data_IF_372585931428
#
_entry.id   IF_372585931428
#
_cell.length_a   1.000
_cell.length_b   1.000
_cell.length_c   1.000
_cell.angle_alpha   90.00
_cell.angle_beta   90.00
_cell.angle_gamma   90.00
#
_symmetry.space_group_name_H-M   'P 1'
#
loop_
_entity.id
_entity.type
_entity.pdbx_description
1 polymer ?
#
# COMPACT_ATOMS: atom_id res chain seq x y z
N UNK A 1 18.15 -3.72 36.80
CA UNK A 1 17.11 -3.44 36.39
C UNK A 1 17.11 -2.77 34.93
N UNK A 2 16.36 -3.86 34.04
CA UNK A 2 16.47 -3.27 32.39
C UNK A 2 15.65 -1.87 32.44
N UNK A 3 15.84 -1.39 31.52
CA UNK A 3 15.65 -0.14 31.02
C UNK A 3 13.93 -0.45 30.38
N UNK A 4 12.86 0.34 30.80
CA UNK A 4 12.04 0.28 30.20
C UNK A 4 11.90 0.32 28.75
N UNK A 5 11.65 -0.97 27.95
CA UNK A 5 11.20 -1.07 26.66
C UNK A 5 10.50 0.11 26.06
N UNK A 6 11.26 1.06 25.27
CA UNK A 6 10.52 2.10 24.20
C UNK A 6 9.59 1.92 23.80
N UNK A 7 8.43 3.03 24.04
CA UNK A 7 6.71 2.70 23.20
C UNK A 7 7.41 2.58 21.72
N UNK A 8 6.91 1.97 21.18
CA UNK A 8 6.54 1.63 19.62
C UNK A 8 6.81 2.76 19.24
N UNK A 9 7.85 3.10 18.46
CA UNK A 9 8.30 4.06 17.76
C UNK A 9 7.61 4.44 16.91
N UNK A 10 6.88 3.95 16.04
CA UNK A 10 6.40 4.34 14.92
C UNK A 10 4.62 3.79 15.18
N UNK A 11 3.60 4.64 14.94
CA UNK A 11 2.08 4.27 15.25
C UNK A 11 2.22 2.93 14.17
N UNK A 12 1.00 2.25 15.12
CA UNK A 12 0.08 0.48 14.78
C UNK A 12 0.19 0.70 13.50
N UNK A 13 -0.69 2.23 12.62
CA UNK A 13 -1.23 1.63 11.37
C UNK A 13 -0.23 2.68 10.32
N UNK A 14 0.93 2.48 11.06
CA UNK A 14 2.25 2.79 9.86
C UNK A 14 2.26 1.91 8.63
N UNK A 15 2.13 0.60 8.66
CA UNK A 15 2.93 0.07 7.63
C UNK A 15 1.66 0.17 6.46
N UNK A 16 0.15 0.50 6.45
CA UNK A 16 -0.84 1.22 5.79
C UNK A 16 -0.78 2.69 5.24
N UNK A 17 0.15 3.51 5.95
CA UNK A 17 0.79 5.02 6.07
C UNK A 17 1.60 4.26 4.33
N UNK A 18 2.77 3.81 4.48
CA UNK A 18 3.68 3.66 3.99
C UNK A 18 3.21 3.37 2.87
N UNK A 19 2.53 2.37 2.62
CA UNK A 19 2.16 1.42 1.36
C UNK A 19 0.96 2.60 0.42
N UNK A 20 0.73 3.34 1.00
CA UNK A 20 -0.76 4.22 0.79
C UNK A 20 0.11 5.51 0.17
N UNK A 21 1.28 5.80 1.01
CA UNK A 21 2.17 6.66 0.31
C UNK A 21 3.52 6.58 -0.48
N UNK A 22 3.63 4.60 -0.80
CA UNK A 22 4.80 4.99 -1.89
C UNK A 22 3.61 4.51 -2.75
N UNK A 23 2.47 4.08 -3.25
CA UNK A 23 1.59 3.65 -3.76
C UNK A 23 0.85 4.98 -4.59
N UNK A 24 0.92 5.87 -4.19
CA UNK A 24 0.85 7.50 -5.18
C UNK A 24 1.80 7.66 -6.19
N UNK A 25 3.02 6.97 -5.99
CA UNK A 25 3.30 7.30 -7.23
C UNK A 25 3.61 6.13 -8.31
N UNK A 26 2.94 6.92 -9.59
CA UNK A 26 2.10 5.98 -10.79
C UNK A 26 3.53 4.84 -11.19
N UNK A 27 4.50 4.45 -11.25
CA UNK A 27 5.56 4.03 -11.51
C UNK A 27 5.03 2.82 -10.41
N UNK A 28 5.08 2.68 -8.91
CA UNK A 28 5.07 2.07 -8.16
C UNK A 28 3.59 1.21 -7.91
N UNK A 29 2.61 2.46 -8.10
CA UNK A 29 1.23 1.75 -8.78
C UNK A 29 1.28 0.84 -9.82
N UNK A 30 1.96 1.10 -11.41
CA UNK A 30 2.38 -0.10 -12.29
C UNK A 30 2.82 -1.31 -11.73
N UNK A 31 4.15 -1.32 -11.10
CA UNK A 31 4.54 -2.39 -10.69
C UNK A 31 3.92 -3.27 -9.68
N UNK A 32 3.19 -2.34 -8.70
CA UNK A 32 2.00 -3.32 -7.91
C UNK A 32 1.06 -3.90 -8.63
N UNK A 33 0.23 -3.46 -9.86
CA UNK A 33 -0.91 -3.79 -10.88
C UNK A 33 -0.06 -4.50 -11.93
N UNK A 34 1.51 -4.79 -12.09
CA UNK A 34 1.74 -5.80 -13.13
C UNK A 34 1.88 -7.65 -12.26
N UNK A 35 1.66 -7.30 -10.96
CA UNK A 35 1.47 -8.73 -10.10
C UNK A 35 0.10 -9.15 -9.87
N UNK A 36 -0.89 -7.69 -10.02
CA UNK A 36 -2.16 -8.05 -9.73
C UNK A 36 -3.17 -8.40 -10.88
N UNK A 37 -2.27 -7.87 -11.75
CA UNK A 37 -3.57 -8.15 -13.11
C UNK A 37 -2.28 -7.86 -14.00
N UNK A 38 -1.59 -8.65 -14.21
CA UNK A 38 -0.57 -9.21 -15.69
C UNK A 38 -0.70 -9.18 -16.95
N UNK A 39 -1.82 -9.82 -17.28
CA UNK A 39 -2.64 -9.50 -18.96
C UNK A 39 -3.22 -8.28 -18.83
N UNK A 40 -3.26 -7.11 -17.98
CA UNK A 40 -3.67 -6.03 -18.36
C UNK A 40 -2.88 -4.99 -17.98
N UNK A 41 -1.62 -4.89 -17.48
CA UNK A 41 -0.73 -3.91 -16.81
C UNK A 41 -0.26 -2.60 -18.00
N UNK A 42 -0.56 -3.59 -19.14
CA UNK A 42 0.63 -2.63 -20.19
C UNK A 42 -0.35 -2.14 -20.96
N UNK A 43 -1.90 -2.44 -20.75
CA UNK A 43 -2.84 -1.24 -21.35
C UNK A 43 -3.37 -0.12 -20.60
N UNK A 44 -3.23 0.21 -19.28
CA UNK A 44 -3.35 0.91 -18.11
C UNK A 44 -2.16 2.02 -18.93
N UNK A 45 -3.02 3.45 -19.00
CA UNK A 45 -1.69 5.14 -19.02
C UNK A 45 -1.55 5.20 -18.14
N UNK A 46 -0.03 5.13 -17.37
CA UNK A 46 0.06 5.39 -15.82
C UNK A 46 0.50 6.87 -16.41
N UNK A 47 1.01 7.62 -16.95
CA UNK A 47 1.38 8.92 -17.34
C UNK A 47 0.20 9.71 -16.72
N UNK A 48 -1.02 9.21 -16.62
CA UNK A 48 -2.55 9.81 -16.80
C UNK A 48 -3.11 9.62 -15.27
N UNK A 49 -2.46 8.50 -14.37
CA UNK A 49 -2.86 8.83 -13.42
C UNK A 49 -3.27 9.49 -12.53
N UNK A 50 -4.91 9.75 -12.07
CA UNK A 50 -5.17 10.79 -10.85
C UNK A 50 -5.40 10.05 -10.13
N UNK A 51 -4.98 10.51 -8.91
CA UNK A 51 -5.42 10.06 -7.64
C UNK A 51 -6.76 10.97 -7.00
N UNK A 52 -7.59 10.09 -6.24
CA UNK A 52 -8.98 10.76 -6.24
C UNK A 52 -8.90 11.19 -4.88
N UNK A 53 -9.39 12.49 -4.62
CA UNK A 53 -9.38 12.87 -2.90
C UNK A 53 -10.55 12.13 -2.58
N UNK A 54 -10.28 11.90 -1.17
CA UNK A 54 -11.81 11.11 -0.24
C UNK A 54 -13.30 11.94 -0.04
N UNK A 55 -13.19 13.27 -0.69
CA UNK A 55 -13.73 14.34 -0.71
C UNK A 55 -15.25 13.62 -1.68
N UNK A 56 -15.12 12.37 -2.20
CA UNK A 56 -16.36 12.15 -3.24
C UNK A 56 -16.95 10.76 -2.01
N UNK A 57 -16.62 10.68 -0.96
CA UNK A 57 -17.05 10.09 0.26
C UNK A 57 -17.82 10.47 0.73
N UNK A 58 -19.02 10.20 1.21
CA UNK A 58 -20.48 9.90 2.38
C UNK A 58 -19.63 10.65 3.86
N UNK A 59 -19.98 11.62 4.24
CA UNK A 59 -19.43 12.53 5.92
C UNK A 59 -19.22 11.09 6.58
N UNK A 60 -20.06 9.94 6.62
CA UNK A 60 -19.87 8.81 7.30
C UNK A 60 -18.51 7.96 7.26
N UNK A 61 -17.77 8.12 5.76
CA UNK A 61 -16.65 7.51 5.54
C UNK A 61 -15.65 8.12 5.62
N UNK A 62 -15.58 9.38 5.48
CA UNK A 62 -14.84 10.19 5.49
C UNK A 62 -13.32 9.81 6.71
N UNK A 63 -13.51 9.35 7.80
CA UNK A 63 -12.44 9.28 8.91
C UNK A 63 -12.25 7.66 9.05
N UNK A 64 -12.06 7.21 7.50
CA UNK A 64 -11.44 5.61 7.17
C UNK A 64 -10.40 6.05 6.44
N UNK A 65 -9.18 6.01 7.09
CA UNK A 65 -7.88 6.73 6.72
C UNK A 65 -7.23 5.43 5.45
N UNK A 66 -7.52 4.46 5.04
CA UNK A 66 -6.89 3.21 4.53
C UNK A 66 -6.47 2.94 2.90
N UNK A 67 -7.79 3.78 2.27
CA UNK A 67 -8.36 3.56 0.80
C UNK A 67 -7.41 4.10 -0.16
N UNK A 68 -7.02 3.70 -1.20
CA UNK A 68 -6.82 4.41 -2.25
C UNK A 68 -7.60 4.27 -3.37
N UNK A 69 -7.82 5.38 -4.30
CA UNK A 69 -8.24 5.66 -5.15
C UNK A 69 -7.72 6.20 -6.34
N UNK A 70 -7.65 5.38 -7.37
CA UNK A 70 -7.06 6.03 -8.84
C UNK A 70 -7.68 5.90 -10.14
N UNK A 71 -7.92 6.91 -11.00
CA UNK A 71 -8.67 6.86 -12.11
C UNK A 71 -7.21 6.74 -12.96
N UNK A 72 -7.42 5.72 -14.06
CA UNK A 72 -6.32 5.05 -14.43
C UNK A 72 -6.55 5.14 -15.88
N UNK A 73 -6.76 5.65 -16.71
CA UNK A 73 -7.05 5.92 -18.45
C UNK A 73 -6.72 4.00 -18.82
N UNK A 74 -7.59 3.21 -19.80
CA UNK A 74 -7.49 1.96 -20.37
C UNK A 74 -7.88 1.86 -21.66
N UNK A 75 -6.73 1.44 -22.08
CA UNK A 75 -6.71 1.13 -23.44
C UNK A 75 -7.66 -0.88 -23.95
N UNK A 76 -8.77 -0.23 -24.21
CA UNK A 76 -9.61 -1.92 -24.63
C UNK A 76 -8.89 -2.08 -25.63
N UNK A 77 -9.23 -2.89 -26.05
CA UNK A 77 -9.21 -4.55 -27.18
C UNK A 77 -9.27 -3.83 -28.36
N UNK A 78 -10.49 -3.27 -28.32
CA UNK A 78 -11.02 -2.65 -29.80
C UNK A 78 -9.94 -1.08 -30.01
N UNK A 79 -8.93 -0.61 -28.85
CA UNK A 79 -8.11 0.96 -29.07
C UNK A 79 -9.00 1.95 -28.65
N UNK A 80 -10.38 1.85 -28.18
CA UNK A 80 -10.90 2.51 -27.18
C UNK A 80 -10.79 2.69 -25.76
N UNK A 81 -9.78 4.37 -25.77
CA UNK A 81 -9.94 4.57 -24.65
C UNK A 81 -10.69 5.20 -23.49
N UNK A 82 -10.90 3.81 -22.38
CA UNK A 82 -11.95 4.10 -21.34
C UNK A 82 -11.33 4.41 -20.18
N UNK A 83 -11.94 5.21 -19.18
CA UNK A 83 -11.36 5.20 -17.32
C UNK A 83 -11.97 4.06 -16.83
N UNK A 84 -10.96 3.78 -15.97
CA UNK A 84 -10.85 2.34 -14.83
C UNK A 84 -10.77 3.33 -13.94
N UNK A 85 -11.45 2.83 -12.52
CA UNK A 85 -11.24 3.29 -11.54
C UNK A 85 -10.42 1.97 -10.98
N UNK A 86 -9.63 2.28 -10.41
CA UNK A 86 -8.27 1.07 -9.14
C UNK A 86 -8.74 1.52 -8.02
N UNK A 87 -9.52 0.68 -7.14
CA UNK A 87 -9.71 0.68 -5.44
C UNK A 87 -8.85 -0.18 -5.20
N UNK A 88 -7.89 0.73 -3.98
CA UNK A 88 -7.02 -0.52 -3.31
C UNK A 88 -7.32 -0.11 -1.92
N UNK A 89 -7.61 -1.52 -1.20
CA UNK A 89 -7.79 -1.00 0.25
C UNK A 89 -6.47 -1.68 0.51
N UNK A 90 -5.90 -1.51 1.63
CA UNK A 90 -4.86 -1.62 2.56
C UNK A 90 -4.96 -2.15 3.78
N UNK A 91 -4.67 -3.51 4.23
CA UNK A 91 -5.09 -3.87 5.54
C UNK A 91 -3.92 -4.33 5.86
N UNK A 92 -3.30 -4.08 7.18
CA UNK A 92 -2.08 -4.56 7.64
C UNK A 92 -2.41 -5.38 9.10
N UNK A 93 -3.66 -5.39 9.58
CA UNK A 93 -4.26 -6.19 10.74
C UNK A 93 -3.94 -7.10 11.15
N UNK A 94 -3.72 -8.09 12.65
CA UNK A 94 -3.23 -9.13 12.44
C UNK A 94 -4.80 -9.90 12.53
N UNK A 95 -6.35 -9.01 12.51
CA UNK A 95 -7.27 -9.52 12.39
C UNK A 95 -7.98 -8.69 11.47
N UNK A 96 -8.32 -9.67 10.01
CA UNK A 96 -8.77 -8.63 8.90
C UNK A 96 -10.36 -8.25 9.35
N UNK A 97 -10.71 -6.85 8.90
CA UNK A 97 -11.81 -6.38 8.88
C UNK A 97 -13.16 -7.41 8.10
N UNK A 98 -13.75 -7.69 8.72
CA UNK A 98 -14.99 -8.53 7.71
C UNK A 98 -16.18 -7.91 7.02
N UNK A 99 -15.96 -6.69 6.97
CA UNK A 99 -16.64 -5.54 6.46
C UNK A 99 -15.66 -5.07 5.28
N UNK A 100 -14.83 -5.25 5.30
CA UNK A 100 -13.61 -4.94 3.75
C UNK A 100 -14.56 -5.27 2.55
N UNK A 101 -14.97 -5.62 2.17
CA UNK A 101 -16.21 -6.34 1.05
C UNK A 101 -16.66 -5.31 0.92
N UNK A 102 -17.95 -4.79 2.08
CA UNK A 102 -18.84 -4.41 1.95
C UNK A 102 -18.45 -3.07 1.83
N UNK A 103 -17.03 -2.49 2.18
CA UNK A 103 -16.48 -1.39 2.09
C UNK A 103 -16.08 -0.68 0.44
N UNK A 104 -15.87 -1.99 -0.03
CA UNK A 104 -15.63 -1.81 -1.79
C UNK A 104 -16.81 -1.62 -2.44
N UNK A 105 -17.86 -2.49 -1.82
CA UNK A 105 -19.22 -1.76 -2.80
C UNK A 105 -19.55 -0.56 -2.51
N UNK A 106 -19.65 0.34 -1.44
CA UNK A 106 -20.13 1.42 -0.56
C UNK A 106 -19.24 2.09 -1.71
N UNK A 107 -17.90 2.20 -1.72
CA UNK A 107 -17.34 2.77 -2.64
C UNK A 107 -17.59 2.96 -3.86
N UNK A 108 -17.30 1.79 -4.57
CA UNK A 108 -17.90 1.77 -5.65
C UNK A 108 -19.62 2.03 -6.04
N UNK A 109 -20.35 2.25 -4.74
CA UNK A 109 -21.65 3.10 -5.40
C UNK A 109 -21.75 4.59 -5.18
N UNK A 110 -20.61 5.16 -4.03
CA UNK A 110 -20.43 6.01 -4.14
C UNK A 110 -20.06 6.99 -5.31
N UNK A 111 -18.91 6.21 -5.95
CA UNK A 111 -18.43 7.01 -6.82
C UNK A 111 -19.48 6.81 -8.08
N UNK A 112 -20.26 6.11 -8.60
CA UNK A 112 -21.36 5.79 -9.93
C UNK A 112 -22.40 6.91 -9.16
N UNK A 113 -22.95 6.62 -7.99
CA UNK A 113 -22.99 8.03 -7.32
C UNK A 113 -23.02 9.24 -8.05
N UNK A 114 -22.25 9.80 -7.94
CA UNK A 114 -21.32 11.11 -7.97
C UNK A 114 -21.66 11.12 -10.14
N UNK A 115 -20.96 10.04 -10.33
CA UNK A 115 -21.34 9.94 -11.90
C UNK A 115 -22.69 10.71 -12.34
N UNK A 116 -23.92 9.11 -11.84
CA UNK A 116 -24.71 9.74 -12.14
C UNK A 116 -25.76 11.13 -12.14
N UNK A 117 -24.64 11.61 -10.51
CA UNK A 117 -25.91 13.21 -10.54
C UNK A 117 -25.00 14.11 -11.39
N UNK A 118 -23.95 13.69 -11.33
CA UNK A 118 -23.01 14.83 -13.30
C UNK A 118 -23.65 14.45 -14.47
N UNK A 119 -23.73 13.18 -14.40
CA UNK A 119 -24.53 13.46 -15.94
C UNK A 119 -26.30 13.74 -15.54
N UNK A 120 -27.07 13.45 -14.58
CA UNK A 120 -28.12 14.21 -14.64
C UNK A 120 -28.48 15.98 -14.46
N UNK A 121 -26.85 16.04 -14.18
CA UNK A 121 -26.66 17.87 -14.17
C UNK A 121 -26.63 18.20 -15.69
N UNK A 122 -25.83 17.49 -16.73
CA UNK A 122 -24.99 18.26 -17.80
C UNK A 122 -25.66 17.34 -19.26
N UNK A 123 -26.74 16.33 -19.17
CA UNK A 123 -26.91 15.71 -19.69
C UNK A 123 -27.56 16.32 -20.77
N UNK A 124 -27.14 16.38 -22.23
CA UNK A 124 -28.00 16.85 -22.88
C UNK A 124 -28.86 15.27 -23.95
N UNK A 125 -30.10 15.55 -24.04
CA UNK A 125 -31.26 14.96 -24.94
C UNK A 125 -30.31 13.76 -25.97
N UNK A 126 -30.43 12.44 -25.16
CA UNK A 126 -30.01 11.33 -26.11
C UNK A 126 -28.62 10.79 -25.48
N UNK A 127 -27.69 11.61 -24.96
CA UNK A 127 -26.19 11.20 -23.96
C UNK A 127 -27.22 10.01 -23.08
N UNK A 128 -26.19 8.83 -23.08
CA UNK A 128 -26.68 7.56 -22.67
C UNK A 128 -25.62 7.60 -20.82
N UNK A 129 -26.04 7.32 -19.73
CA UNK A 129 -25.40 6.94 -18.79
C UNK A 129 -24.54 6.11 -18.94
N UNK A 130 -23.19 6.02 -18.85
CA UNK A 130 -21.84 5.18 -18.56
C UNK A 130 -20.93 5.64 -17.20
N UNK A 131 -21.02 3.82 -16.83
CA UNK A 131 -20.85 4.06 -15.55
C UNK A 131 -19.21 3.70 -15.63
N UNK A 132 -17.94 4.35 -14.68
CA UNK A 132 -16.25 3.83 -14.93
C UNK A 132 -16.43 2.25 -14.60
N UNK A 133 -15.68 1.92 -14.90
CA UNK A 133 -15.39 -0.09 -14.73
C UNK A 133 -14.35 0.34 -13.63
N UNK A 134 -14.71 -0.08 -12.21
CA UNK A 134 -14.40 -0.19 -10.62
C UNK A 134 -13.59 -1.84 -10.97
N UNK A 135 -12.34 -1.45 -10.36
CA UNK A 135 -11.40 -2.80 -9.85
C UNK A 135 -11.25 -2.65 -8.83
N UNK A 136 -11.63 -3.66 -7.86
CA UNK A 136 -11.41 -3.53 -6.40
C UNK A 136 -10.43 -4.88 -5.85
N UNK A 137 -9.16 -3.83 -5.34
CA UNK A 137 -8.01 -4.69 -5.11
C UNK A 137 -7.99 -4.55 -3.29
N UNK A 138 -7.83 -5.69 -2.54
CA UNK A 138 -7.20 -6.15 -1.14
C UNK A 138 -5.77 -6.37 -1.16
N UNK A 139 -4.89 -5.37 -0.28
CA UNK A 139 -4.13 -5.33 -0.84
C UNK A 139 -3.26 -6.01 0.95
N UNK A 140 -3.32 -7.43 1.39
CA UNK A 140 -3.23 -7.22 2.99
C UNK A 140 -1.54 -7.64 3.05
N UNK A 141 -1.10 -6.78 3.90
CA UNK A 141 0.25 -7.17 4.77
C UNK A 141 0.35 -7.74 5.93
N UNK A 142 -0.92 -8.30 6.46
CA UNK A 142 -0.75 -8.15 8.04
C UNK A 142 0.14 -9.72 8.04
N UNK A 143 0.54 -10.41 9.24
CA UNK A 143 1.32 -11.31 9.54
C UNK A 143 0.47 -12.92 9.21
N UNK A 144 -0.66 -12.28 9.41
CA UNK A 144 -1.53 -13.91 9.68
C UNK A 144 -2.79 -14.15 8.46
N UNK A 145 -3.29 -15.59 8.12
CA UNK A 145 -4.19 -15.54 7.49
C UNK A 145 -5.20 -14.39 7.19
N UNK A 146 -5.16 -14.17 6.01
CA UNK A 146 -7.23 -13.46 5.52
C UNK A 146 -7.91 -13.89 6.23
N UNK A 147 -9.14 -14.54 7.10
CA UNK A 147 -9.80 -15.12 7.50
C UNK A 147 -11.26 -14.38 7.39
N UNK A 148 -11.27 -13.26 7.22
CA UNK A 148 -12.38 -12.30 6.87
C UNK A 148 -13.34 -12.47 5.51
N UNK A 149 -14.54 -12.13 4.85
CA UNK A 149 -14.95 -12.80 3.84
C UNK A 149 -14.46 -12.07 2.51
N UNK A 150 -14.05 -12.55 1.52
CA UNK A 150 -13.82 -12.30 0.42
C UNK A 150 -14.70 -11.94 -0.51
N UNK A 151 -15.93 -12.28 -0.46
CA UNK A 151 -16.67 -11.86 -1.09
C UNK A 151 -17.98 -11.55 -1.18
N UNK A 152 -18.83 -10.72 -1.81
CA UNK A 152 -19.83 -9.95 -0.99
C UNK A 152 -20.92 -11.08 -0.35
N UNK A 153 -21.10 -11.92 -1.25
CA UNK A 153 -21.65 -12.86 -1.24
C UNK A 153 -21.55 -13.84 -0.09
N UNK A 154 -20.60 -13.69 0.70
CA UNK A 154 -20.23 -14.48 2.01
C UNK A 154 -20.96 -13.66 2.96
N UNK A 155 -20.91 -12.24 2.55
CA UNK A 155 -21.72 -11.33 4.13
C UNK A 155 -22.95 -11.62 3.71
N UNK A 156 -23.80 -11.81 2.39
CA UNK A 156 -25.07 -11.90 2.24
C UNK A 156 -26.24 -13.22 3.35
N UNK A 157 -26.88 -12.94 4.10
CA UNK A 157 -27.30 -13.88 4.81
C UNK A 157 -28.89 -13.90 3.98
N UNK A 158 -29.46 -15.19 3.53
CA UNK A 158 -30.13 -15.42 2.70
C UNK A 158 -30.54 -16.91 2.31
N UNK A 159 -31.97 -17.18 1.98
CA UNK A 159 -32.21 -18.95 1.13
C UNK A 159 -30.91 -18.45 -0.32
N UNK A 160 -30.73 -20.02 0.11
CA UNK A 160 -29.61 -20.01 -1.25
C UNK A 160 -29.84 -20.03 -2.16
N UNK A 161 -31.54 -20.08 -3.10
CA UNK A 161 -32.06 -20.16 -4.14
C UNK A 161 -32.79 -18.43 -4.61
N UNK A 162 -32.38 -17.48 -3.49
CA UNK A 162 -32.38 -16.24 -4.00
C UNK A 162 -30.87 -15.43 -4.29
N UNK A 163 -29.85 -16.21 -3.64
CA UNK A 163 -28.76 -15.82 -3.59
C UNK A 163 -28.71 -15.11 -5.31
N UNK A 164 -28.58 -15.40 -5.92
CA UNK A 164 -28.91 -15.01 -7.86
C UNK A 164 -29.32 -14.05 -7.89
N UNK A 165 -30.23 -13.04 -7.02
CA UNK A 165 -30.47 -11.73 -7.05
C UNK A 165 -30.63 -11.04 -6.82
N UNK A 166 -28.72 -11.21 -5.51
CA UNK A 166 -28.14 -10.04 -4.80
C UNK A 166 -27.02 -9.72 -5.72
N UNK A 167 -26.49 -8.55 -5.22
CA UNK A 167 -25.24 -7.61 -5.83
C UNK A 167 -23.84 -8.53 -5.40
N UNK A 168 -23.62 -8.64 -6.68
CA UNK A 168 -22.02 -9.39 -6.96
C UNK A 168 -21.20 -8.50 -6.80
N UNK A 169 -19.84 -8.98 -5.76
CA UNK A 169 -18.46 -8.00 -5.72
C UNK A 169 -17.60 -9.02 -5.08
N UNK A 170 -16.44 -9.35 -6.01
CA UNK A 170 -15.39 -10.36 -5.56
C UNK A 170 -14.21 -9.13 -5.89
N UNK A 171 -13.61 -9.06 -5.05
CA UNK A 171 -12.48 -7.87 -5.52
C UNK A 171 -10.88 -8.83 -5.04
N UNK A 172 -10.07 -8.57 -5.42
CA UNK A 172 -8.99 -8.77 -6.09
C UNK A 172 -8.14 -9.05 -4.74
N UNK A 173 -7.77 -10.37 -4.07
CA UNK A 173 -6.86 -9.82 -2.86
C UNK A 173 -5.61 -10.58 -3.18
N UNK A 174 -4.82 -9.57 -2.77
CA UNK A 174 -3.30 -9.62 -3.12
C UNK A 174 -2.60 -10.17 -1.57
N UNK A 175 -2.52 -11.04 -1.67
CA UNK A 175 -1.69 -11.50 0.06
C UNK A 175 -0.21 -10.94 0.22
N UNK A 176 0.97 -9.76 1.09
CA UNK A 176 1.70 -10.47 1.41
C UNK A 176 2.75 -11.55 1.41
N UNK A 177 2.20 -12.36 2.56
CA UNK A 177 2.59 -13.36 2.71
C UNK A 177 2.51 -14.91 1.69
N UNK A 178 1.55 -14.77 0.78
CA UNK A 178 1.71 -15.78 0.04
C UNK A 178 3.03 -15.45 -1.50
N UNK A 179 3.51 -14.53 -1.31
CA UNK A 179 4.41 -13.91 -2.08
C UNK A 179 6.03 -14.53 -1.31
N UNK A 180 6.78 -15.04 -2.40
CA UNK A 180 7.97 -15.46 -1.71
C UNK A 180 9.08 -14.06 -1.75
N UNK A 181 10.16 -14.31 -1.18
CA UNK A 181 10.91 -12.83 -1.21
C UNK A 181 11.76 -12.66 -2.37
N UNK A 182 11.97 -13.86 -2.80
CA UNK A 182 12.83 -13.86 -3.98
C UNK A 182 12.17 -13.64 -5.33
N UNK A 183 11.19 -13.81 -5.07
CA UNK A 183 10.31 -13.51 -6.21
C UNK A 183 9.68 -12.21 -6.63
N UNK A 184 10.37 -11.37 -5.04
CA UNK A 184 10.00 -10.15 -5.23
C UNK A 184 11.09 -9.38 -5.14
N UNK A 185 12.28 -9.79 -4.78
CA UNK A 185 13.58 -9.50 -4.96
C UNK A 185 14.19 -9.92 -6.47
N UNK A 186 13.46 -10.33 -7.72
CA UNK A 186 13.47 -10.90 -9.30
C UNK A 186 12.92 -10.13 -9.81
N UNK A 187 12.01 -9.20 -9.29
CA UNK A 187 10.63 -8.76 -9.92
C UNK A 187 10.96 -7.60 -10.39
N UNK A 188 10.68 -6.83 -11.93
CA UNK A 188 11.09 -5.51 -12.13
C UNK A 188 10.60 -4.39 -10.76
N UNK A 189 11.28 -3.20 -11.26
CA UNK A 189 11.34 -1.81 -10.25
C UNK A 189 11.48 -2.44 -8.52
N UNK A 190 11.13 -0.88 -7.81
CA UNK A 190 11.72 -0.85 -6.97
C UNK A 190 10.63 -0.91 -5.59
N UNK A 191 9.05 -0.85 -6.17
CA UNK A 191 8.12 -1.33 -4.80
C UNK A 191 8.58 -2.56 -4.51
N UNK A 192 8.16 -3.74 -5.47
CA UNK A 192 8.53 -4.96 -4.93
C UNK A 192 9.52 -5.56 -4.06
N UNK A 193 10.29 -4.55 -4.26
CA UNK A 193 12.48 -4.41 -3.63
C UNK A 193 11.88 -4.00 -1.99
N UNK A 194 11.15 -3.14 -1.75
CA UNK A 194 10.53 -2.54 -0.52
C UNK A 194 9.43 -3.76 -0.06
N UNK A 195 8.49 -4.35 -1.04
CA UNK A 195 7.71 -5.17 0.04
C UNK A 195 8.60 -6.68 0.28
N UNK A 196 9.77 -6.73 -0.53
CA UNK A 196 10.58 -8.04 0.11
C UNK A 196 10.90 -7.97 1.30
N UNK A 197 11.54 -6.60 1.83
CA UNK A 197 11.59 -6.23 3.00
C UNK A 197 10.82 -6.35 4.30
N UNK A 198 9.64 -6.23 3.54
CA UNK A 198 8.44 -5.83 4.54
C UNK A 198 8.14 -8.06 5.01
N UNK A 199 8.38 -8.05 3.94
CA UNK A 199 7.50 -9.89 4.18
C UNK A 199 9.16 -10.68 5.00
N UNK A 200 10.15 -9.72 4.96
CA UNK A 200 11.11 -10.47 5.61
C UNK A 200 11.11 -10.37 6.95
N UNK A 201 10.57 -8.81 7.51
CA UNK A 201 10.34 -8.38 8.66
C UNK A 201 10.72 -9.52 9.70
N UNK A 202 9.67 -10.71 10.17
CA UNK A 202 9.96 -11.81 11.45
C UNK A 202 10.98 -12.74 10.97
N UNK A 203 11.54 -12.45 9.99
CA UNK A 203 12.52 -13.64 9.57
C UNK A 203 13.77 -13.46 10.43
N UNK A 204 14.78 -14.29 10.60
CA UNK A 204 16.02 -15.02 11.25
C UNK A 204 16.97 -13.44 10.71
N UNK A 205 17.97 -13.02 11.93
CA UNK A 205 18.41 -12.31 11.39
C UNK A 205 19.60 -12.01 10.14
N UNK A 206 20.07 -13.39 10.32
CA UNK A 206 20.78 -13.66 8.96
C UNK A 206 20.17 -13.59 7.13
N UNK A 207 18.45 -14.00 7.75
CA UNK A 207 17.59 -13.60 6.39
C UNK A 207 17.32 -12.31 5.74
N UNK A 208 16.95 -11.98 7.24
CA UNK A 208 16.77 -10.29 6.93
C UNK A 208 17.87 -9.72 6.63
N UNK A 209 18.88 -9.32 6.92
CA UNK A 209 20.40 -8.77 6.37
C UNK A 209 20.42 -9.08 4.87
N UNK A 210 20.09 -10.56 4.37
CA UNK A 210 20.12 -10.62 3.20
C UNK A 210 19.32 -9.83 2.35
N UNK A 211 18.02 -10.38 2.69
CA UNK A 211 16.81 -9.26 2.26
C UNK A 211 16.91 -7.92 1.70
N UNK A 212 17.31 -7.13 3.27
CA UNK A 212 17.41 -5.79 3.29
C UNK A 212 18.94 -5.43 2.36
N UNK A 213 19.93 -5.62 2.31
CA UNK A 213 20.76 -5.52 1.60
C UNK A 213 20.42 -5.99 0.06
N UNK A 214 19.64 -6.55 -0.34
CA UNK A 214 19.62 -6.77 -1.75
C UNK A 214 19.11 -6.04 -2.25
N UNK A 215 17.71 -5.51 -1.27
CA UNK A 215 16.54 -4.62 -1.97
C UNK A 215 16.97 -3.41 -1.69
N UNK A 216 18.52 -2.77 -1.06
CA UNK A 216 18.85 -1.33 -1.22
C UNK A 216 19.65 -1.42 -2.45
N UNK A 217 20.63 -2.59 -2.39
CA UNK A 217 21.52 -2.56 -3.90
C UNK A 217 20.32 -2.37 -5.46
N UNK A 218 19.45 -3.24 -5.14
CA UNK A 218 18.64 -2.73 -6.30
C UNK A 218 17.57 -1.46 -6.21
N UNK A 219 17.39 -0.63 -5.36
CA UNK A 219 16.96 0.39 -5.39
C UNK A 219 17.73 1.22 -5.56
N UNK A 220 19.34 1.14 -5.26
CA UNK A 220 20.06 2.38 -6.28
C UNK A 220 20.52 2.86 -7.28
N UNK A 221 19.65 1.69 -8.62
CA UNK A 221 19.66 2.01 -9.50
C UNK A 221 18.44 3.01 -9.94
N UNK A 222 17.65 3.56 -9.23
CA UNK A 222 16.72 4.73 -9.41
C UNK A 222 17.18 5.87 -8.40
N UNK A 223 18.58 5.62 -8.24
CA UNK A 223 19.31 7.26 -7.53
C UNK A 223 19.46 8.04 -8.62
N UNK A 224 20.18 7.30 -9.72
CA UNK A 224 20.50 8.47 -10.67
C UNK A 224 19.36 8.53 -11.96
N UNK A 225 18.42 7.44 -11.98
CA UNK A 225 17.28 7.92 -12.74
C UNK A 225 15.96 8.78 -11.96
N UNK A 226 15.53 8.44 -10.81
CA UNK A 226 14.20 8.87 -10.19
C UNK A 226 14.71 8.59 -8.83
N UNK A 227 15.18 10.07 -8.31
CA UNK A 227 16.19 10.80 -7.18
C UNK A 227 14.55 10.28 -5.99
N UNK A 228 13.57 11.00 -6.49
CA UNK A 228 12.32 11.32 -5.65
C UNK A 228 12.01 10.12 -5.16
N UNK A 229 11.70 9.36 -6.10
CA UNK A 229 11.15 7.59 -5.76
C UNK A 229 12.22 6.86 -5.51
N UNK A 230 13.40 6.91 -5.55
CA UNK A 230 14.77 6.69 -4.41
C UNK A 230 14.51 6.39 -3.15
N UNK A 231 14.65 8.06 -2.92
CA UNK A 231 14.77 8.30 -1.32
C UNK A 231 13.27 8.10 -0.69
N UNK A 232 11.87 8.07 -1.10
CA UNK A 232 10.41 7.59 -0.65
C UNK A 232 10.53 6.10 -0.38
N UNK A 233 11.37 5.05 -1.64
CA UNK A 233 11.35 3.57 -1.11
C UNK A 233 12.25 3.33 0.07
N UNK A 234 13.85 3.82 -0.27
CA UNK A 234 14.68 3.88 1.16
C UNK A 234 13.93 4.07 2.07
N UNK A 235 13.55 5.53 2.49
CA UNK A 235 12.79 5.84 3.23
C UNK A 235 12.11 4.90 3.94
N UNK A 236 11.08 4.44 3.45
CA UNK A 236 10.15 3.18 3.54
C UNK A 236 10.51 1.97 4.26
N UNK A 237 11.54 1.53 3.74
CA UNK A 237 12.68 0.40 4.28
C UNK A 237 13.51 0.36 5.17
N UNK A 238 13.91 1.61 5.10
CA UNK A 238 14.78 2.51 6.86
C UNK A 238 13.89 2.08 8.16
N UNK A 239 12.48 2.47 7.66
CA UNK A 239 11.36 3.55 9.04
C UNK A 239 10.55 1.64 8.96
N UNK A 240 10.31 0.61 8.04
CA UNK A 240 10.16 -0.97 8.36
C UNK A 240 11.11 -1.44 9.14
N UNK A 241 12.64 -1.13 8.51
CA UNK A 241 13.56 -2.03 9.38
C UNK A 241 13.24 -1.48 10.99
N UNK A 242 13.31 -0.04 11.35
CA UNK A 242 13.16 0.47 12.80
C UNK A 242 12.11 -0.02 13.57
N UNK A 243 11.20 -0.58 12.59
CA UNK A 243 9.82 -0.99 13.36
C UNK A 243 9.78 -2.58 13.53
N UNK A 244 10.24 -3.37 13.12
CA UNK A 244 10.32 -4.64 12.95
C UNK A 244 11.64 -5.27 13.77
N UNK A 245 12.94 -4.70 13.72
CA UNK A 245 14.14 -5.14 13.80
C UNK A 245 14.36 -4.91 15.20
N UNK A 246 14.76 -5.93 16.26
CA UNK A 246 15.25 -5.54 17.66
C UNK A 246 16.24 -4.28 17.95
N UNK A 247 16.08 -3.28 18.67
CA UNK A 247 16.86 -2.57 19.37
C UNK A 247 18.36 -2.54 18.67
N UNK A 248 19.17 -4.09 19.38
CA UNK A 248 20.56 -4.68 19.17
C UNK A 248 21.05 -4.25 17.57
N UNK A 249 20.06 -4.65 17.06
CA UNK A 249 20.36 -5.21 15.42
C UNK A 249 20.82 -3.62 14.39
N UNK A 250 19.69 -2.88 14.84
CA UNK A 250 19.43 -1.56 14.16
C UNK A 250 20.94 -0.97 13.53
N UNK A 251 22.26 -0.71 14.45
CA UNK A 251 23.45 -0.39 14.18
C UNK A 251 23.97 -0.88 13.23
N UNK A 252 23.83 -2.47 13.48
CA UNK A 252 25.09 -3.02 11.98
C UNK A 252 23.77 -3.66 10.87
N UNK A 253 22.62 -2.98 10.77
CA UNK A 253 21.77 -2.55 9.87
C UNK A 253 21.66 -1.17 8.89
N UNK A 254 22.03 -0.62 9.85
CA UNK A 254 22.43 0.76 9.61
C UNK A 254 23.81 0.96 8.75
N UNK A 255 25.06 0.32 9.31
CA UNK A 255 26.06 0.25 8.55
C UNK A 255 25.73 -0.32 7.20
N UNK A 256 25.18 -1.79 7.31
CA UNK A 256 25.33 -2.42 5.91
C UNK A 256 24.22 -1.40 5.03
N UNK A 257 23.10 -0.57 5.30
CA UNK A 257 22.65 -0.08 4.52
C UNK A 257 23.00 1.07 4.06
N UNK A 258 23.97 1.79 4.36
CA UNK A 258 24.85 2.61 4.41
C UNK A 258 26.34 1.96 2.86
N UNK A 259 26.89 1.15 3.97
CA UNK A 259 27.91 0.47 2.42
C UNK A 259 27.15 -0.52 1.77
N UNK A 260 25.80 -0.51 1.56
CA UNK A 260 25.07 -1.16 0.78
C UNK A 260 25.31 -0.41 -0.79
N UNK A 261 25.98 1.06 -0.84
CA UNK A 261 25.43 2.30 -1.86
C UNK A 261 26.60 1.96 -1.88
N UNK A 262 27.04 2.61 -3.12
CA UNK A 262 28.00 2.82 -4.11
C UNK A 262 28.71 4.52 -4.08
N UNK A 263 27.67 5.26 -4.44
CA UNK A 263 28.33 6.49 -4.22
C UNK A 263 28.04 7.03 -2.86
N UNK A 264 29.45 8.05 -3.09
CA UNK A 264 29.05 8.41 -1.46
C UNK A 264 27.98 9.44 -1.32
N UNK A 265 27.45 10.10 -1.93
CA UNK A 265 26.78 10.98 -1.64
C UNK A 265 25.39 9.86 -1.34
N UNK A 266 25.11 9.21 -1.71
CA UNK A 266 24.07 8.60 -1.68
C UNK A 266 24.22 7.44 0.04
N UNK A 267 25.69 7.14 0.21
CA UNK A 267 26.31 6.82 1.59
C UNK A 267 25.18 8.09 2.57
N UNK A 268 25.90 9.62 2.65
CA UNK A 268 25.90 10.38 3.80
C UNK A 268 24.25 10.93 3.27
N UNK A 269 23.26 10.69 2.38
CA UNK A 269 21.99 10.83 2.07
C UNK A 269 20.84 9.69 3.41
N UNK A 270 21.92 8.35 2.91
CA UNK A 270 21.05 7.41 3.95
C UNK A 270 21.51 7.41 5.12
N UNK A 271 22.50 8.17 5.33
CA UNK A 271 23.10 8.31 7.30
C UNK A 271 22.02 9.60 7.81
N UNK A 272 22.12 10.33 6.86
CA UNK A 272 21.52 11.55 7.27
C UNK A 272 19.72 10.92 7.35
N UNK A 273 18.96 10.67 6.65
CA UNK A 273 18.03 10.08 6.80
C UNK A 273 17.67 9.00 7.72
N UNK A 274 18.14 8.32 8.12
CA UNK A 274 18.31 6.86 9.51
C UNK A 274 18.19 8.02 10.78
N UNK A 275 19.26 8.99 10.52
CA UNK A 275 19.42 9.79 11.74
C UNK A 275 17.92 10.38 11.96
N UNK A 276 17.30 11.67 11.00
CA UNK A 276 16.37 12.00 10.96
C UNK A 276 15.15 11.17 11.31
N UNK A 277 14.84 10.36 10.95
CA UNK A 277 13.72 8.94 11.16
C UNK A 277 13.55 8.26 12.59
N UNK A 278 15.02 8.35 13.03
CA UNK A 278 15.16 7.69 14.45
C UNK A 278 14.84 8.63 15.59
N UNK A 279 15.44 10.28 15.22
CA UNK A 279 14.95 11.26 16.37
C UNK A 279 13.19 11.80 16.20
N UNK A 280 13.00 11.78 14.93
CA UNK A 280 11.51 11.29 14.86
C UNK A 280 10.76 10.94 15.84
N UNK A 281 10.72 9.36 15.45
CA UNK A 281 10.33 8.24 15.79
C UNK A 281 10.93 8.12 17.85
N UNK A 282 11.66 8.86 17.93
CA UNK A 282 12.28 8.94 19.45
C UNK A 282 11.13 10.40 19.67
N UNK A 283 10.91 11.03 19.40
CA UNK A 283 10.02 12.17 19.81
C UNK A 283 8.68 11.71 19.98
N UNK A 284 8.28 11.12 18.90
CA UNK A 284 6.99 11.03 18.93
C UNK A 284 6.59 9.49 19.97
N UNK A 285 7.43 8.86 20.05
CA UNK A 285 7.14 7.86 21.48
C UNK A 285 6.96 8.22 22.30
N UNK A 286 7.88 9.68 23.18
CA UNK A 286 8.26 10.45 24.10
C UNK A 286 6.68 10.99 24.24
N UNK A 287 6.30 12.32 22.84
CA UNK A 287 4.87 12.49 23.10
C UNK A 287 3.55 11.35 23.36
N UNK A 288 3.76 10.28 22.75
CA UNK A 288 2.81 9.42 23.11
C UNK A 288 3.13 8.94 24.88
N UNK A 289 3.83 8.59 25.22
CA UNK A 289 4.24 8.43 26.40
C UNK A 289 3.56 9.13 27.48
N UNK A 290 4.18 10.47 27.08
CA UNK A 290 3.45 11.73 28.30
C UNK A 290 1.87 12.13 28.39
N UNK A 291 1.12 11.46 26.80
CA UNK A 291 -0.41 11.45 26.41
C UNK A 291 -0.32 10.36 27.31
N UNK A 292 0.24 9.19 27.27
CA UNK A 292 -0.74 7.93 28.36
C UNK A 292 -0.79 8.27 29.49
N UNK A 293 0.58 9.28 30.16
CA UNK A 293 0.46 9.48 31.49
C UNK A 293 2.05 8.36 31.62
N UNK A 294 2.58 7.81 31.04
CA UNK A 294 3.73 7.43 31.11
C UNK A 294 4.85 8.30 31.51
N UNK A 295 4.86 8.36 32.89
CA UNK A 295 6.62 8.68 33.02
C UNK A 295 8.31 8.02 32.54
N UNK A 296 8.68 8.62 31.41
CA UNK A 296 9.48 7.28 30.81
C UNK A 296 11.22 8.46 31.61
#
# INVERSE_FOLDING_TARGET
>A
MAEPEPPDLLPRDFPDKIIRQTLQHPQNLREFLARVLPEHVDRFDFSQVVPLSREFLTADWRGREADLLFVVPYHGPQGREQDCLIEILTEHQTSPDSSTVLRSLLYASSSWETAWLEWKKRHERGEELRLRTIVCIVLYTGPGTWTAPRSLSELVAGPADLARFGPRLDPIFWELRDQSVDSLLSALGGWPKMLAVMRAGASSVEEFERVFVAALRELEALAGTDRIRWLELVRAVLMWMIRMRPREERPRLTKLAVESQNQQEDRLEMETMYETIYDAAVKQGLDLGRKEGLDL
#
